data_IF_127837222493
#
_entry.id   IF_127837222493
#
_cell.length_a   1.000
_cell.length_b   1.000
_cell.length_c   1.000
_cell.angle_alpha   90.00
_cell.angle_beta   90.00
_cell.angle_gamma   90.00
#
_symmetry.space_group_name_H-M   'P 1'
#
loop_
_entity.id
_entity.type
_entity.pdbx_description
1 polymer ?
#
# COMPACT_ATOMS: atom_id res chain seq x y z
N UNK A 1 38.72 -7.70 27.27
CA UNK A 1 38.71 -7.22 25.84
C UNK A 1 37.41 -7.41 24.98
N UNK A 2 36.27 -7.13 25.19
CA UNK A 2 35.10 -6.74 24.33
C UNK A 2 35.94 -7.18 22.91
N UNK A 3 35.51 -8.36 22.03
CA UNK A 3 35.31 -8.23 20.66
C UNK A 3 34.17 -7.06 19.92
N UNK A 4 34.44 -6.20 20.19
CA UNK A 4 33.40 -5.14 19.12
C UNK A 4 33.62 -5.57 17.74
N UNK A 5 33.20 -6.65 17.26
CA UNK A 5 32.82 -6.76 15.98
C UNK A 5 31.89 -5.93 15.18
N UNK A 6 32.18 -5.03 14.33
CA UNK A 6 31.09 -3.99 13.84
C UNK A 6 29.87 -5.17 13.48
N UNK A 7 28.31 -4.33 14.38
CA UNK A 7 27.04 -4.98 13.50
C UNK A 7 26.78 -4.79 12.30
N UNK A 8 26.60 -6.40 11.77
CA UNK A 8 26.72 -5.94 9.86
C UNK A 8 25.26 -6.32 9.73
N UNK A 9 24.12 -5.74 9.36
CA UNK A 9 22.92 -5.56 8.94
C UNK A 9 22.79 -5.95 7.64
N UNK A 10 21.99 -6.75 8.04
CA UNK A 10 21.93 -7.66 6.09
C UNK A 10 20.31 -7.80 6.09
N UNK A 11 19.54 -7.07 6.79
CA UNK A 11 18.01 -7.22 6.73
C UNK A 11 17.25 -5.87 6.16
N UNK A 12 17.09 -5.44 4.70
CA UNK A 12 16.87 -4.47 4.87
C UNK A 12 15.26 -4.85 4.26
N UNK A 13 15.44 -5.66 4.17
CA UNK A 13 13.25 -6.60 4.21
C UNK A 13 12.52 -6.37 5.18
N UNK A 14 13.21 -6.04 6.23
CA UNK A 14 12.57 -5.72 7.23
C UNK A 14 11.87 -4.43 7.94
N UNK A 15 13.35 -3.41 7.84
CA UNK A 15 13.52 -1.86 7.48
C UNK A 15 14.56 -1.57 6.89
N UNK A 16 14.63 -0.44 6.72
CA UNK A 16 15.78 0.67 5.97
C UNK A 16 16.22 1.80 7.27
N UNK A 17 17.48 2.06 7.29
CA UNK A 17 17.67 2.95 7.99
C UNK A 17 17.46 4.29 7.13
N UNK A 18 16.85 5.39 8.11
CA UNK A 18 16.54 6.68 7.79
C UNK A 18 17.75 6.99 7.01
N UNK A 19 18.03 7.67 5.82
CA UNK A 19 18.53 8.61 5.20
C UNK A 19 19.08 9.98 5.76
N UNK A 20 20.45 10.33 6.26
CA UNK A 20 20.55 11.56 7.27
C UNK A 20 19.41 12.84 6.37
N UNK A 21 19.56 12.82 5.16
CA UNK A 21 18.71 14.26 4.62
C UNK A 21 17.11 13.75 4.84
N UNK A 22 16.42 12.92 4.90
CA UNK A 22 14.97 12.73 5.12
C UNK A 22 14.97 12.82 6.91
N UNK A 23 16.21 12.23 7.66
CA UNK A 23 15.88 12.84 9.39
C UNK A 23 16.27 13.87 9.52
N UNK A 24 17.18 14.73 8.57
CA UNK A 24 16.72 16.54 8.98
C UNK A 24 15.44 17.22 8.08
N UNK A 25 15.11 16.63 7.09
CA UNK A 25 14.40 17.41 6.30
C UNK A 25 12.96 17.55 7.00
N UNK A 26 12.30 15.72 7.94
CA UNK A 26 11.73 15.51 9.08
C UNK A 26 11.72 16.36 10.37
N UNK A 27 12.68 16.71 10.54
CA UNK A 27 13.09 17.57 12.49
C UNK A 27 12.72 19.09 11.84
N UNK A 28 13.38 19.67 10.61
CA UNK A 28 13.21 20.95 10.14
C UNK A 28 11.51 20.91 10.19
N UNK A 29 10.69 19.99 9.71
CA UNK A 29 9.19 19.77 9.36
C UNK A 29 8.82 20.21 10.90
N UNK A 30 8.75 19.11 11.71
CA UNK A 30 8.26 18.66 12.98
C UNK A 30 8.61 20.34 13.88
N UNK A 31 9.59 21.51 13.39
CA UNK A 31 9.88 22.42 14.40
C UNK A 31 9.00 23.34 13.67
N UNK A 32 8.86 23.13 12.49
CA UNK A 32 8.51 25.09 11.62
C UNK A 32 6.94 24.47 11.04
N UNK A 33 7.10 23.35 11.15
CA UNK A 33 5.09 23.48 10.42
C UNK A 33 4.23 22.63 11.47
N UNK A 34 3.91 23.84 11.92
CA UNK A 34 2.77 22.91 13.10
C UNK A 34 1.59 23.73 12.12
N UNK A 35 0.76 24.11 11.72
CA UNK A 35 -0.27 24.50 11.17
C UNK A 35 -1.07 23.26 10.57
N UNK A 36 -2.47 23.70 11.10
CA UNK A 36 -3.52 22.82 10.14
C UNK A 36 -3.75 23.09 8.99
N UNK A 37 -3.72 21.98 7.97
CA UNK A 37 -3.20 21.95 6.89
C UNK A 37 -4.59 22.25 6.23
N UNK A 38 -5.91 22.21 6.68
CA UNK A 38 -7.48 22.57 6.43
C UNK A 38 -7.71 24.17 7.15
N UNK A 39 -6.93 24.77 7.77
CA UNK A 39 -6.93 26.35 8.09
C UNK A 39 -6.56 27.08 7.21
N UNK A 40 -7.65 28.06 6.60
CA UNK A 40 -6.88 29.11 5.58
C UNK A 40 -6.49 30.34 6.25
N UNK A 41 -5.89 30.31 7.28
CA UNK A 41 -4.61 31.02 7.66
C UNK A 41 -3.30 30.69 7.21
N UNK A 42 -2.69 31.94 7.08
CA UNK A 42 -1.17 32.18 6.45
C UNK A 42 -0.43 30.52 6.91
N UNK A 43 -0.25 30.09 8.32
CA UNK A 43 0.33 29.29 8.75
C UNK A 43 -0.42 27.54 8.06
N UNK A 44 -1.82 27.07 8.45
CA UNK A 44 -2.29 26.58 7.45
C UNK A 44 -2.20 26.44 6.02
N UNK A 45 -2.38 27.26 5.05
CA UNK A 45 -1.50 27.37 4.09
C UNK A 45 -0.35 27.06 3.88
N UNK A 46 0.64 27.15 4.22
CA UNK A 46 2.13 27.14 4.43
C UNK A 46 2.20 25.41 4.29
N UNK A 47 1.47 25.12 5.40
CA UNK A 47 1.26 23.28 5.62
C UNK A 47 1.12 22.69 4.97
N UNK A 48 -0.24 23.01 4.00
CA UNK A 48 -1.12 22.68 3.02
C UNK A 48 -0.01 22.68 1.71
N UNK A 49 0.77 23.66 1.37
CA UNK A 49 2.01 23.55 0.12
C UNK A 49 2.83 22.49 0.22
N UNK A 50 3.16 22.16 1.56
CA UNK A 50 4.22 21.36 1.98
C UNK A 50 3.57 20.23 1.46
N UNK A 51 2.41 19.57 2.15
CA UNK A 51 1.80 18.48 1.45
C UNK A 51 1.88 17.91 -0.03
N UNK A 52 0.92 19.48 -0.62
CA UNK A 52 0.84 19.23 -1.95
C UNK A 52 2.14 19.35 -2.91
N UNK A 53 3.17 19.35 -2.37
CA UNK A 53 4.72 19.08 -3.01
C UNK A 53 5.00 18.11 -2.65
N UNK A 54 4.64 17.59 -1.94
CA UNK A 54 4.94 16.04 -1.85
C UNK A 54 4.31 15.35 -2.71
N UNK A 55 3.13 15.22 -2.63
CA UNK A 55 2.27 14.59 -3.30
C UNK A 55 2.73 14.73 -4.54
N UNK A 56 2.65 16.05 -5.23
CA UNK A 56 3.84 16.10 -6.66
C UNK A 56 4.54 15.15 -6.67
N UNK A 57 5.52 15.43 -6.10
CA UNK A 57 6.94 14.37 -6.13
C UNK A 57 6.57 12.94 -6.15
N UNK A 58 5.97 12.57 -5.55
CA UNK A 58 5.31 10.99 -5.22
C UNK A 58 4.57 10.66 -6.67
N UNK A 59 3.78 11.62 -7.18
CA UNK A 59 2.84 11.65 -8.26
C UNK A 59 4.16 11.54 -9.60
N UNK A 60 4.81 12.22 -9.38
CA UNK A 60 6.33 12.55 -10.82
C UNK A 60 7.10 11.48 -10.76
N UNK A 61 7.37 10.56 -9.46
CA UNK A 61 8.29 9.67 -9.00
C UNK A 61 7.76 7.83 -9.38
N UNK A 62 6.02 7.88 -9.28
CA UNK A 62 5.19 6.85 -9.81
C UNK A 62 4.77 6.83 -11.17
N UNK A 63 5.10 8.20 -12.01
CA UNK A 63 4.35 8.34 -13.47
C UNK A 63 2.52 8.34 -13.43
N UNK A 64 1.84 8.77 -12.86
CA UNK A 64 0.46 9.36 -12.49
C UNK A 64 0.34 10.83 -11.62
N UNK A 65 -0.86 10.54 -11.84
CA UNK A 65 -1.70 12.31 -11.78
C UNK A 65 -1.68 12.57 -10.02
N UNK A 66 -1.53 13.74 -9.93
CA UNK A 66 -1.51 13.82 -7.69
C UNK A 66 -2.86 13.86 -7.33
N UNK A 67 -3.95 13.86 -8.05
CA UNK A 67 -5.13 13.11 -7.38
C UNK A 67 -5.25 12.14 -7.23
N UNK A 68 -4.34 11.18 -7.52
CA UNK A 68 -4.32 9.76 -7.82
C UNK A 68 -3.25 9.15 -6.82
N UNK A 69 -2.95 10.10 -5.77
CA UNK A 69 -1.87 9.74 -4.49
C UNK A 69 -2.61 9.89 -3.32
N UNK A 70 -2.71 9.32 -2.77
CA UNK A 70 -3.23 9.17 -1.00
C UNK A 70 -2.58 8.53 0.19
N UNK A 71 -2.40 9.94 0.91
CA UNK A 71 -1.28 9.77 2.40
C UNK A 71 -2.11 8.71 3.20
N UNK A 72 -1.47 7.49 3.52
CA UNK A 72 -2.03 6.95 4.49
C UNK A 72 -0.89 6.63 5.40
N UNK A 73 -1.27 5.97 6.85
CA UNK A 73 0.38 5.94 8.02
C UNK A 73 0.86 4.75 6.96
N UNK A 74 0.90 4.13 6.44
CA UNK A 74 1.56 3.05 5.71
C UNK A 74 1.20 2.01 5.04
N UNK A 75 2.08 0.57 4.59
CA UNK A 75 1.26 -0.33 3.75
C UNK A 75 0.69 -1.17 4.07
N UNK A 76 -0.16 -1.55 5.83
CA UNK A 76 -0.90 -1.97 5.82
C UNK A 76 -2.17 -1.03 5.61
N UNK A 77 -2.55 -0.08 6.18
CA UNK A 77 -3.54 0.79 5.93
C UNK A 77 -4.11 0.97 4.69
N UNK A 78 -2.66 0.63 3.87
CA UNK A 78 -3.13 1.35 2.26
C UNK A 78 -3.67 -0.41 1.77
N UNK A 79 -2.88 -1.48 1.90
CA UNK A 79 -3.38 -2.51 1.46
C UNK A 79 -5.28 -2.50 1.86
N UNK A 80 -5.01 -2.49 3.07
CA UNK A 80 -6.86 -2.83 3.87
C UNK A 80 -7.63 -1.93 3.00
N UNK A 81 -7.66 -0.43 2.98
CA UNK A 81 -7.93 0.47 2.02
C UNK A 81 -8.36 0.09 0.79
N UNK A 82 -7.50 -0.23 -0.25
CA UNK A 82 -7.69 -0.74 -1.44
C UNK A 82 -8.70 -2.03 -1.19
N UNK A 83 -8.51 -3.13 -0.68
CA UNK A 83 -9.42 -4.34 -0.84
C UNK A 83 -10.86 -3.98 -0.18
N UNK A 84 -11.04 -3.11 1.04
CA UNK A 84 -12.06 -2.77 1.59
C UNK A 84 -13.01 -1.72 0.51
N UNK A 85 -12.36 -0.81 -0.19
CA UNK A 85 -13.25 -0.17 -1.18
C UNK A 85 -13.80 -0.82 -1.96
N UNK A 86 -12.64 -2.03 -2.87
CA UNK A 86 -13.21 -2.78 -3.50
C UNK A 86 -14.79 -3.52 -3.33
N UNK A 87 -14.53 -3.87 -2.57
CA UNK A 87 -15.45 -4.48 -1.75
C UNK A 87 -17.05 -4.03 -1.48
N UNK A 88 -16.61 -3.04 -0.35
CA UNK A 88 -17.68 -2.13 0.09
C UNK A 88 -18.33 -0.82 -0.72
N UNK A 89 -17.22 -0.80 -1.56
CA UNK A 89 -17.39 0.68 -2.26
C UNK A 89 -18.10 0.50 -3.54
N UNK A 90 -17.20 -0.57 -4.28
CA UNK A 90 -17.33 -0.91 -5.89
C UNK A 90 -18.14 -2.33 -6.50
N UNK A 91 -18.13 -2.96 -5.07
CA UNK A 91 -19.03 -3.92 -5.26
C UNK A 91 -18.25 -5.24 -5.96
N UNK A 92 -17.09 -5.45 -5.70
CA UNK A 92 -16.40 -6.53 -6.03
C UNK A 92 -16.78 -8.05 -5.46
N UNK A 93 -16.80 -8.77 -5.88
CA UNK A 93 -17.54 -10.04 -5.43
C UNK A 93 -16.36 -11.32 -5.41
N UNK A 94 -15.88 -11.41 -6.35
CA UNK A 94 -14.09 -11.99 -6.07
C UNK A 94 -13.20 -11.40 -6.19
N UNK A 95 -12.56 -11.84 -5.49
CA UNK A 95 -10.62 -11.83 -5.34
C UNK A 95 -9.82 -12.57 -5.83
N UNK A 96 -9.25 -12.35 -7.11
CA UNK A 96 -7.94 -13.38 -7.27
C UNK A 96 -6.39 -12.92 -6.62
N UNK A 97 -5.91 -13.75 -5.81
CA UNK A 97 -4.73 -13.19 -5.08
C UNK A 97 -4.12 -14.47 -4.82
N UNK A 98 -2.47 -14.13 -4.25
CA UNK A 98 -1.65 -15.37 -3.84
C UNK A 98 -1.05 -15.54 -2.99
N UNK A 99 -1.08 -16.89 -2.21
CA UNK A 99 -0.68 -17.33 -0.98
C UNK A 99 0.48 -16.82 -0.60
N UNK A 100 1.34 -16.01 -1.16
CA UNK A 100 2.75 -15.01 -1.35
C UNK A 100 2.66 -13.88 -0.80
N UNK A 101 0.92 -13.61 -0.65
CA UNK A 101 1.31 -12.04 -0.17
C UNK A 101 1.46 -11.89 1.49
N UNK A 102 2.01 -10.44 1.45
CA UNK A 102 2.43 -10.14 2.84
C UNK A 102 1.24 -9.93 3.58
N UNK A 103 1.13 -10.62 5.22
CA UNK A 103 -0.19 -10.52 6.24
C UNK A 103 -1.64 -9.60 6.03
N UNK A 104 -0.93 -8.13 5.52
CA UNK A 104 -1.67 -7.01 5.34
C UNK A 104 -2.78 -7.53 4.74
N UNK A 105 -2.35 -8.14 3.08
CA UNK A 105 -3.91 -8.64 2.26
C UNK A 105 -4.20 -10.17 2.67
N UNK A 106 -3.43 -10.87 2.94
CA UNK A 106 -3.96 -12.11 3.68
C UNK A 106 -5.08 -12.05 4.89
N UNK A 107 -5.03 -11.36 5.75
CA UNK A 107 -5.96 -11.04 6.93
C UNK A 107 -7.17 -10.35 6.27
N UNK A 108 -6.73 -9.26 5.55
CA UNK A 108 -7.71 -8.48 4.97
C UNK A 108 -9.33 -9.53 4.19
N UNK A 109 -8.66 -10.11 2.75
CA UNK A 109 -9.09 -11.09 2.19
C UNK A 109 -10.37 -11.81 3.22
N UNK A 110 -9.74 -12.57 4.08
CA UNK A 110 -10.07 -13.57 5.43
C UNK A 110 -11.36 -13.18 6.13
N UNK A 111 -11.20 -11.91 6.21
CA UNK A 111 -12.15 -10.87 6.89
C UNK A 111 -12.87 -10.60 5.65
N UNK A 112 -12.69 -9.98 4.70
CA UNK A 112 -14.07 -9.76 3.40
C UNK A 112 -14.28 -10.79 3.41
N UNK A 113 -14.00 -12.25 3.31
CA UNK A 113 -14.57 -13.34 3.09
C UNK A 113 -15.89 -13.58 3.98
N UNK A 114 -15.24 -13.70 5.16
CA UNK A 114 -15.74 -13.70 6.58
C UNK A 114 -17.40 -12.74 6.65
N UNK A 115 -16.96 -11.34 6.07
CA UNK A 115 -17.85 -10.33 6.46
C UNK A 115 -19.25 -10.25 5.17
N UNK A 116 -18.64 -10.50 4.09
CA UNK A 116 -19.22 -10.21 2.87
C UNK A 116 -19.22 -10.92 2.09
N UNK A 117 -18.92 -12.71 1.77
CA UNK A 117 -18.94 -13.02 1.53
C UNK A 117 -18.43 -13.67 0.06
N UNK A 118 -17.39 -12.74 0.20
CA UNK A 118 -16.29 -12.14 -1.08
C UNK A 118 -15.55 -13.89 -1.59
N UNK A 119 -15.34 -14.33 -2.79
CA UNK A 119 -14.90 -14.89 -3.20
C UNK A 119 -13.58 -14.80 -3.37
N UNK A 120 -12.77 -15.61 -2.63
CA UNK A 120 -11.82 -15.63 -2.28
C UNK A 120 -10.65 -16.97 -3.18
N UNK A 121 -9.89 -16.10 -4.48
CA UNK A 121 -9.54 -17.43 -5.37
C UNK A 121 -7.66 -17.09 -5.15
N UNK A 122 -7.69 -18.15 -4.55
CA UNK A 122 -5.90 -18.30 -4.20
C UNK A 122 -5.23 -19.20 -5.70
N UNK A 123 -4.33 -17.81 -6.40
CA UNK A 123 -3.52 -18.43 -7.49
C UNK A 123 -2.49 -19.77 -6.75
N UNK A 124 -2.31 -20.92 -7.67
CA UNK A 124 -1.39 -22.04 -7.35
C UNK A 124 -0.14 -21.16 -7.70
N UNK A 125 0.97 -21.27 -7.14
CA UNK A 125 2.01 -21.26 -7.44
C UNK A 125 3.00 -22.81 -7.48
N UNK A 126 3.96 -23.09 -8.34
CA UNK A 126 5.31 -23.82 -8.07
C UNK A 126 6.02 -23.78 -6.88
N UNK A 127 7.02 -25.33 -6.65
CA UNK A 127 7.82 -25.05 -5.79
C UNK A 127 8.87 -23.76 -6.10
N UNK A 128 9.33 -22.87 -6.78
CA UNK A 128 9.80 -21.89 -7.52
C UNK A 128 9.25 -20.55 -6.99
N UNK A 129 7.91 -20.66 -6.18
CA UNK A 129 7.33 -19.28 -6.15
C UNK A 129 6.42 -19.01 -7.34
N UNK A 130 6.66 -19.43 -8.63
CA UNK A 130 6.33 -18.84 -9.98
C UNK A 130 4.38 -19.56 -9.56
N UNK A 131 3.53 -18.19 -9.92
CA UNK A 131 2.17 -18.11 -9.83
C UNK A 131 1.88 -18.67 -11.59
N UNK A 132 0.56 -19.36 -11.50
CA UNK A 132 -0.09 -19.97 -13.10
C UNK A 132 -0.38 -18.97 -13.32
N UNK A 133 0.02 -18.51 -14.18
CA UNK A 133 -0.36 -17.08 -15.55
C UNK A 133 -2.00 -17.78 -15.87
N UNK A 134 -1.30 -19.11 -16.48
CA UNK A 134 -2.58 -19.29 -17.21
C UNK A 134 -3.69 -19.86 -16.63
N UNK A 135 -3.86 -20.26 -15.42
CA UNK A 135 -5.04 -20.58 -14.26
C UNK A 135 -5.77 -18.75 -13.97
N UNK A 136 -4.82 -17.87 -14.33
CA UNK A 136 -5.54 -16.52 -14.45
C UNK A 136 -5.84 -16.38 -15.00
N UNK A 137 -5.43 -16.18 -16.37
CA UNK A 137 -6.19 -16.15 -17.11
C UNK A 137 -7.44 -16.76 -17.48
N UNK A 138 -7.60 -17.51 -17.42
CA UNK A 138 -8.82 -18.82 -17.40
C UNK A 138 -9.95 -17.93 -16.29
N UNK A 139 -9.61 -17.30 -15.04
CA UNK A 139 -10.67 -17.51 -14.02
C UNK A 139 -10.63 -15.98 -14.40
N UNK A 140 -10.06 -15.48 -14.98
CA UNK A 140 -10.11 -13.21 -15.35
C UNK A 140 -11.47 -13.70 -16.56
N UNK A 141 -11.39 -15.10 -17.33
CA UNK A 141 -12.29 -14.91 -18.64
C UNK A 141 -13.53 -15.48 -18.10
N UNK A 142 -13.16 -16.38 -16.74
CA UNK A 142 -14.06 -16.85 -16.62
C UNK A 142 -15.57 -15.57 -15.59
N UNK A 143 -14.56 -14.87 -14.85
CA UNK A 143 -15.47 -13.78 -14.20
C UNK A 143 -15.90 -12.67 -15.51
N UNK A 144 -15.70 -12.48 -16.45
CA UNK A 144 -15.82 -11.85 -17.98
C UNK A 144 -17.39 -12.87 -18.51
N UNK A 145 -17.09 -13.55 -18.72
CA UNK A 145 -18.29 -14.82 -19.04
C UNK A 145 -19.28 -14.86 -17.68
N UNK A 146 -19.17 -15.34 -16.75
CA UNK A 146 -20.05 -14.92 -15.88
C UNK A 146 -20.68 -13.35 -15.68
N UNK A 147 -19.84 -12.46 -15.80
CA UNK A 147 -20.57 -11.17 -15.19
C UNK A 147 -20.07 -10.89 -13.52
N UNK A 148 -18.80 -11.92 -13.52
CA UNK A 148 -18.67 -11.54 -11.71
C UNK A 148 -17.56 -10.38 -11.55
N UNK A 149 -17.80 -9.15 -10.67
CA UNK A 149 -17.02 -8.16 -10.41
C UNK A 149 -16.00 -8.92 -9.92
N UNK A 150 -15.00 -8.99 -10.65
CA UNK A 150 -13.79 -9.58 -10.18
C UNK A 150 -12.36 -8.63 -9.74
N UNK A 151 -11.65 -8.45 -8.53
CA UNK A 151 -10.34 -7.48 -8.58
C UNK A 151 -9.03 -8.64 -8.51
#
# INVERSE_FOLDING_TARGET
MTNDLPRIYLDNSATTPIHPEVASAMSELLIRCYGNPSSIHFLGRESRIIIEKARKSMAQALGCSPSEIFFTSGGTESDNMACRCAVENLGICRIISSSLEHHAITHVLDQLHKVHGTEICWLPNDPQGILDMNQLQQWLKESRDLNIPTL
#
